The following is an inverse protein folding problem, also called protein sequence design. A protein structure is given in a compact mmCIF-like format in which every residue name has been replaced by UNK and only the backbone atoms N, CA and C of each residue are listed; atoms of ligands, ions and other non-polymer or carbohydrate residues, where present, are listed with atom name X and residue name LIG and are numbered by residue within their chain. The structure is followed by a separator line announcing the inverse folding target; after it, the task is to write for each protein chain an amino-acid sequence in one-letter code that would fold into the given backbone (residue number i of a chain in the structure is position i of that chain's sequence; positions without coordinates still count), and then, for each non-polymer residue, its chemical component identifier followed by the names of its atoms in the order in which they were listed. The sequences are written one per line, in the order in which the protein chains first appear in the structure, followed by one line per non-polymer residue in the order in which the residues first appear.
data_IF_654580523473
#
_entry.id   IF_654580523473
#
_cell.length_a   1.000
_cell.length_b   1.000
_cell.length_c   1.000
_cell.angle_alpha   90.00
_cell.angle_beta   90.00
_cell.angle_gamma   90.00
#
_symmetry.space_group_name_H-M   'P 1'
#
loop_
_entity.id
_entity.type
_entity.pdbx_description
1 polymer ?
#
# COMPACT_ATOMS: atom_id res chain seq x y z
N UNK A 1 31.94 30.41 -35.89
CA UNK A 1 30.59 29.92 -35.70
C UNK A 1 30.06 30.99 -34.55
N UNK A 2 28.72 31.65 -35.00
CA UNK A 2 27.98 32.19 -33.81
C UNK A 2 27.65 32.01 -32.59
N UNK A 3 27.39 32.29 -31.46
CA UNK A 3 27.39 31.92 -30.06
C UNK A 3 26.28 31.23 -29.71
N UNK A 4 24.68 31.54 -30.68
CA UNK A 4 23.76 31.17 -30.81
C UNK A 4 23.84 29.96 -31.51
N UNK A 5 24.30 29.89 -32.75
CA UNK A 5 24.52 28.28 -33.30
C UNK A 5 25.32 27.58 -32.24
N UNK A 6 26.21 27.92 -31.30
CA UNK A 6 26.52 26.90 -30.39
C UNK A 6 25.74 26.76 -29.74
N UNK A 7 24.90 27.42 -29.42
CA UNK A 7 23.91 26.97 -27.97
C UNK A 7 22.80 26.00 -28.45
N UNK A 8 22.49 26.28 -29.50
CA UNK A 8 21.08 25.15 -30.58
C UNK A 8 21.78 24.75 -30.61
N UNK A 9 23.02 23.84 -31.05
CA UNK A 9 23.88 22.52 -31.06
C UNK A 9 23.98 22.15 -29.71
N UNK A 10 24.30 22.67 -28.78
CA UNK A 10 24.12 22.15 -27.84
C UNK A 10 22.94 21.63 -26.92
N UNK A 11 21.91 22.52 -27.32
CA UNK A 11 20.76 22.09 -26.56
C UNK A 11 19.64 20.79 -27.55
N UNK A 12 20.52 20.89 -28.86
CA UNK A 12 19.98 19.41 -29.82
C UNK A 12 20.85 18.02 -29.55
N UNK A 13 21.98 18.04 -28.88
CA UNK A 13 22.98 17.51 -28.53
C UNK A 13 22.63 16.79 -26.75
N UNK A 14 22.03 17.42 -26.20
CA UNK A 14 21.73 17.52 -24.57
C UNK A 14 19.97 16.55 -25.30
N UNK A 15 19.38 17.11 -26.13
CA UNK A 15 17.74 16.58 -26.43
C UNK A 15 18.05 14.87 -26.90
N UNK A 16 19.47 14.86 -27.52
CA UNK A 16 19.37 13.74 -28.24
C UNK A 16 19.79 12.51 -27.06
N UNK A 17 20.95 13.06 -25.74
CA UNK A 17 21.59 12.67 -24.75
C UNK A 17 20.39 12.31 -23.78
N UNK A 18 19.32 13.08 -23.98
CA UNK A 18 18.33 12.58 -22.82
C UNK A 18 17.15 11.15 -23.54
N UNK A 19 16.85 11.69 -24.87
CA UNK A 19 16.42 10.41 -25.58
C UNK A 19 17.10 8.69 -26.20
N UNK A 20 18.21 9.23 -25.69
CA UNK A 20 18.75 8.13 -26.01
C UNK A 20 19.35 7.22 -24.74
N UNK A 21 19.88 7.74 -24.39
CA UNK A 21 20.50 7.54 -22.34
C UNK A 21 19.44 7.43 -21.30
N UNK A 22 18.76 8.66 -21.08
CA UNK A 22 17.88 8.83 -19.99
C UNK A 22 16.50 8.39 -20.32
N UNK A 23 15.65 8.32 -21.28
CA UNK A 23 14.61 7.79 -21.27
C UNK A 23 14.30 6.79 -21.19
N UNK A 24 15.48 5.62 -21.92
CA UNK A 24 14.93 4.49 -21.38
C UNK A 24 15.72 4.03 -19.99
N UNK A 25 16.35 4.21 -19.61
CA UNK A 25 16.24 3.96 -17.98
C UNK A 25 15.40 4.51 -17.27
N UNK A 26 14.27 5.29 -17.34
CA UNK A 26 13.32 5.80 -16.98
C UNK A 26 12.56 5.04 -17.23
N UNK A 27 11.94 4.33 -18.26
CA UNK A 27 11.08 3.14 -18.69
C UNK A 27 11.41 1.90 -17.90
N UNK A 28 12.33 1.63 -17.52
CA UNK A 28 12.54 0.80 -16.73
C UNK A 28 12.60 1.23 -15.00
N UNK A 29 12.10 2.54 -15.08
CA UNK A 29 12.10 2.60 -13.58
C UNK A 29 10.05 2.71 -13.22
N UNK A 30 9.78 1.72 -12.40
CA UNK A 30 7.95 2.02 -12.40
C UNK A 30 7.78 3.09 -11.66
N UNK A 31 6.63 3.32 -12.61
CA UNK A 31 6.13 5.01 -12.51
C UNK A 31 5.80 5.06 -11.00
N UNK A 32 5.55 4.22 -10.47
CA UNK A 32 5.12 3.89 -8.85
C UNK A 32 5.91 4.42 -8.04
N UNK A 33 7.41 4.03 -8.06
CA UNK A 33 8.90 4.14 -7.36
C UNK A 33 8.69 6.07 -7.31
N UNK A 34 8.51 6.21 -8.74
CA UNK A 34 8.60 8.08 -8.63
C UNK A 34 7.76 8.88 -8.53
N UNK A 35 6.62 8.18 -8.32
CA UNK A 35 5.23 8.79 -7.63
C UNK A 35 5.61 8.58 -5.76
N UNK A 36 6.27 7.43 -5.46
CA UNK A 36 6.16 7.73 -4.10
C UNK A 36 7.54 8.60 -3.54
N UNK A 37 8.58 8.46 -4.19
CA UNK A 37 9.26 9.60 -3.80
C UNK A 37 9.43 10.78 -4.02
N UNK A 38 8.72 11.38 -5.04
CA UNK A 38 8.17 12.26 -4.97
C UNK A 38 6.80 13.00 -3.88
N UNK A 39 6.09 11.98 -3.80
CA UNK A 39 5.33 12.12 -2.37
C UNK A 39 5.84 12.45 -1.19
N UNK A 40 7.04 11.62 -1.01
CA UNK A 40 7.79 11.10 0.21
C UNK A 40 9.00 12.71 0.23
N UNK A 41 9.10 13.20 -0.66
CA UNK A 41 9.75 14.66 -1.00
C UNK A 41 8.77 15.66 -0.44
N UNK A 42 8.04 15.74 -1.17
CA UNK A 42 6.88 17.07 -1.09
C UNK A 42 5.74 16.47 0.61
N UNK A 43 5.81 15.48 0.81
CA UNK A 43 5.47 15.04 2.11
C UNK A 43 4.64 16.69 3.27
N UNK A 44 5.57 17.28 3.44
CA UNK A 44 5.32 19.09 4.08
C UNK A 44 4.54 20.15 3.99
N UNK A 45 4.00 19.87 2.25
CA UNK A 45 3.85 21.27 1.66
C UNK A 45 2.33 21.17 0.92
N UNK A 46 1.67 20.07 1.28
CA UNK A 46 0.44 19.67 1.04
C UNK A 46 -0.95 20.99 0.37
N UNK A 47 -0.50 21.91 0.75
CA UNK A 47 -1.19 23.43 0.61
C UNK A 47 -1.02 24.40 0.23
N UNK A 48 0.48 24.02 -0.51
CA UNK A 48 1.16 25.43 -1.05
C UNK A 48 0.37 25.72 -2.36
N UNK A 49 -0.07 27.03 -2.88
CA UNK A 49 -1.14 26.95 -3.73
C UNK A 49 -0.90 27.40 -5.33
N UNK A 50 0.85 26.85 -5.16
CA UNK A 50 1.42 26.71 -6.09
C UNK A 50 1.63 25.26 -7.00
N UNK A 51 1.74 24.50 -5.86
CA UNK A 51 1.58 22.86 -5.94
C UNK A 51 0.96 22.01 -6.47
N UNK A 52 -0.78 23.13 -6.16
CA UNK A 52 -2.00 22.18 -6.24
C UNK A 52 -2.38 22.27 -8.11
N UNK A 53 -1.79 23.21 -8.82
CA UNK A 53 -2.23 22.84 -10.38
C UNK A 53 -1.35 22.38 -10.73
N UNK A 54 0.22 21.98 -10.40
CA UNK A 54 0.93 21.26 -10.77
C UNK A 54 0.42 19.65 -10.86
N UNK A 55 0.41 19.14 -9.65
CA UNK A 55 -0.20 17.75 -9.41
C UNK A 55 -1.47 17.91 -10.21
N UNK A 56 -2.50 18.55 -10.15
CA UNK A 56 -3.51 18.45 -11.50
C UNK A 56 -3.03 18.41 -12.58
N UNK A 57 -1.96 18.80 -12.72
CA UNK A 57 -1.43 18.94 -14.31
C UNK A 57 -0.66 17.46 -14.36
N UNK A 58 0.48 17.06 -13.30
CA UNK A 58 0.64 15.83 -13.48
C UNK A 58 0.03 14.56 -13.58
N UNK A 59 -1.29 14.24 -12.46
CA UNK A 59 -2.37 13.68 -12.91
C UNK A 59 -3.43 13.73 -14.05
N UNK A 60 -2.94 14.25 -14.78
CA UNK A 60 -4.12 14.80 -15.97
C UNK A 60 -2.58 13.41 -16.55
N UNK A 61 -1.60 13.87 -16.75
CA UNK A 61 -0.71 13.16 -17.73
C UNK A 61 -0.34 11.80 -17.70
N UNK A 62 -0.64 11.54 -16.38
CA UNK A 62 -0.50 10.02 -15.75
C UNK A 62 -1.59 9.01 -16.00
N UNK A 63 -2.45 10.24 -15.96
CA UNK A 63 -4.22 9.52 -16.31
C UNK A 63 -3.85 8.18 -17.61
N UNK A 64 -3.57 8.55 -18.75
CA UNK A 64 -3.26 7.53 -19.80
C UNK A 64 -2.59 6.10 -19.35
N UNK A 65 -1.76 6.67 -18.71
CA UNK A 65 -0.44 5.59 -18.60
C UNK A 65 -1.00 4.76 -17.11
N UNK A 66 -2.05 5.37 -16.18
CA UNK A 66 -2.54 4.46 -14.85
C UNK A 66 -3.56 3.57 -15.48
N UNK A 67 -2.85 2.40 -14.75
CA UNK A 67 -3.72 0.64 -15.19
C UNK A 67 -4.71 1.02 -14.11
N UNK A 68 -5.65 2.02 -13.87
CA UNK A 68 -6.74 2.48 -13.22
C UNK A 68 -7.38 0.58 -12.58
N UNK A 69 -7.39 -0.51 -13.20
CA UNK A 69 -7.67 -1.87 -13.12
C UNK A 69 -6.86 -2.52 -12.39
N UNK A 70 -5.41 -2.26 -12.24
CA UNK A 70 -4.47 -2.62 -11.64
C UNK A 70 -4.65 -2.35 -9.94
N UNK A 71 -4.91 -0.84 -10.16
CA UNK A 71 -4.93 -0.33 -9.05
C UNK A 71 -5.97 -0.64 -7.97
N UNK A 72 -6.92 -0.63 -8.58
CA UNK A 72 -8.65 -1.43 -8.27
C UNK A 72 -8.79 -2.98 -7.44
N UNK A 73 -7.76 -3.15 -8.20
CA UNK A 73 -7.68 -4.99 -7.57
C UNK A 73 -6.51 -5.15 -6.05
N UNK A 74 -5.82 -4.21 -5.91
CA UNK A 74 -5.39 -3.85 -4.41
C UNK A 74 -6.20 -3.38 -3.97
N UNK A 75 -7.48 -2.71 -4.32
CA UNK A 75 -8.25 -2.15 -2.89
C UNK A 75 -9.14 -3.14 -2.58
N UNK A 76 -8.82 -4.31 -3.01
CA UNK A 76 -9.87 -5.86 -2.65
C UNK A 76 -9.23 -5.63 -1.37
N UNK A 77 -10.11 -5.69 -0.05
CA UNK A 77 -9.57 -6.28 1.34
C UNK A 77 -9.71 -7.29 1.19
N UNK A 78 -8.44 -7.74 1.30
CA UNK A 78 -8.03 -9.39 1.62
C UNK A 78 -8.49 -10.17 2.14
N UNK A 79 -9.14 -11.50 2.34
CA UNK A 79 -10.09 -11.55 2.91
C UNK A 79 -9.07 -13.60 3.77
N UNK A 80 -9.12 -13.58 4.70
CA UNK A 80 -8.44 -15.12 5.44
C UNK A 80 -9.60 -15.93 5.95
N UNK A 81 -9.28 -17.15 5.83
CA UNK A 81 -9.77 -18.11 6.53
C UNK A 81 -9.57 -18.63 8.22
N UNK A 82 -10.21 -19.27 8.50
CA UNK A 82 -9.14 -19.38 10.04
C UNK A 82 -8.48 -20.26 10.40
N UNK A 83 -7.78 -21.34 9.42
CA UNK A 83 -6.76 -22.08 9.33
C UNK A 83 -5.04 -20.96 9.17
N UNK A 84 -5.79 -19.84 8.03
CA UNK A 84 -4.35 -18.80 8.01
C UNK A 84 -4.07 -18.07 9.45
N UNK A 85 -5.34 -17.72 10.19
CA UNK A 85 -5.20 -16.99 11.58
C UNK A 85 -4.86 -17.89 11.98
N UNK A 86 -5.06 -18.71 12.78
CA UNK A 86 -4.63 -19.85 13.49
C UNK A 86 -2.63 -19.99 12.92
N UNK A 87 -2.14 -20.31 11.69
CA UNK A 87 -1.10 -20.35 11.29
C UNK A 87 -0.26 -18.80 11.93
N UNK A 88 -0.88 -18.12 11.14
CA UNK A 88 -0.49 -15.91 11.70
C UNK A 88 -0.09 -15.83 13.55
N UNK A 89 -1.63 -16.21 14.23
CA UNK A 89 -1.04 -15.93 15.54
C UNK A 89 -0.42 -16.83 16.29
N UNK A 90 -0.17 -17.78 15.70
CA UNK A 90 0.34 -18.83 16.40
C UNK A 90 -0.09 -19.85 17.77
N UNK A 91 -1.37 -19.53 16.93
CA UNK A 91 -2.27 -20.33 18.36
C UNK A 91 -3.22 -21.55 17.95
N UNK A 92 -3.59 -22.48 19.01
CA UNK A 92 -4.66 -23.57 19.01
C UNK A 92 -5.72 -23.25 18.67
N UNK A 93 -6.23 -23.87 17.85
CA UNK A 93 -7.51 -24.23 17.22
C UNK A 93 -8.98 -23.60 18.64
N UNK A 94 -8.78 -24.72 19.45
CA UNK A 94 -9.21 -24.22 20.76
C UNK A 94 -8.98 -23.03 21.22
N UNK A 95 -8.23 -22.36 21.60
CA UNK A 95 -7.75 -20.85 21.42
C UNK A 95 -8.34 -19.77 20.90
N UNK A 96 -8.07 -20.24 19.54
CA UNK A 96 -9.03 -19.53 18.61
C UNK A 96 -10.93 -19.45 18.87
N UNK A 97 -11.02 -20.50 18.87
CA UNK A 97 -12.91 -20.31 19.33
C UNK A 97 -13.11 -19.91 20.54
N UNK A 98 -12.26 -19.96 21.24
CA UNK A 98 -12.32 -19.65 22.97
C UNK A 98 -12.27 -18.05 22.98
N UNK A 99 -11.88 -17.73 22.36
CA UNK A 99 -10.75 -16.17 23.01
C UNK A 99 -10.68 -15.10 21.69
N UNK A 100 -10.33 -15.77 20.72
CA UNK A 100 -10.93 -14.76 19.03
C UNK A 100 -11.94 -14.74 18.37
N UNK A 101 -12.83 -15.91 18.41
CA UNK A 101 -14.00 -15.81 17.07
C UNK A 101 -15.17 -15.09 18.21
N UNK A 102 -15.70 -13.99 17.45
CA UNK A 102 -16.82 -13.07 17.79
C UNK A 102 -16.37 -12.64 18.65
N UNK A 103 -15.42 -12.17 19.53
CA UNK A 103 -14.70 -11.54 20.45
C UNK A 103 -13.61 -10.37 20.05
N UNK A 104 -12.59 -10.76 19.41
CA UNK A 104 -11.67 -10.55 19.21
C UNK A 104 -11.39 -9.65 17.49
N UNK A 105 -11.88 -10.93 16.79
CA UNK A 105 -11.95 -10.66 15.76
C UNK A 105 -13.83 -11.37 15.23
N UNK A 106 -14.08 -10.14 14.13
CA UNK A 106 -15.50 -11.09 14.10
C UNK A 106 -15.64 -11.14 12.52
N UNK A 107 -16.10 -12.21 11.88
CA UNK A 107 -16.01 -12.52 10.53
C UNK A 107 -16.84 -11.62 9.85
N UNK A 108 -16.49 -11.48 8.43
CA UNK A 108 -17.12 -10.13 7.68
C UNK A 108 -18.16 -10.30 6.50
N UNK A 109 -17.01 -11.83 6.39
CA UNK A 109 -18.14 -12.59 4.94
C UNK A 109 -18.24 -13.83 5.23
N UNK A 110 -19.36 -15.04 4.31
CA UNK A 110 -19.15 -16.33 4.47
C UNK A 110 -19.24 -17.20 3.40
N UNK A 111 -18.53 -17.81 3.08
CA UNK A 111 -18.58 -18.79 1.88
C UNK A 111 -19.69 -20.03 2.53
N UNK A 112 -20.47 -20.23 2.12
CA UNK A 112 -21.13 -21.47 2.68
C UNK A 112 -21.33 -21.38 4.36
N UNK A 113 -21.26 -22.15 5.11
CA UNK A 113 -20.45 -22.21 6.59
C UNK A 113 -19.50 -21.86 7.22
N UNK A 114 -18.17 -21.69 5.55
CA UNK A 114 -17.21 -20.92 6.50
C UNK A 114 -16.76 -19.40 6.37
N UNK A 115 -16.27 -19.32 7.57
CA UNK A 115 -16.63 -17.56 7.64
C UNK A 115 -14.65 -17.36 7.49
N UNK A 116 -15.34 -15.78 6.59
CA UNK A 116 -14.09 -15.22 6.40
C UNK A 116 -13.42 -13.99 7.27
N UNK A 117 -12.17 -13.44 7.24
CA UNK A 117 -12.34 -12.24 8.21
C UNK A 117 -11.26 -11.28 7.33
N UNK A 118 -10.99 -10.62 7.52
CA UNK A 118 -10.40 -9.32 7.08
C UNK A 118 -8.81 -9.61 7.63
N UNK A 119 -8.04 -9.18 6.42
CA UNK A 119 -6.79 -9.87 6.86
C UNK A 119 -5.84 -8.93 7.59
N UNK A 120 -6.55 -7.58 7.31
CA UNK A 120 -5.70 -6.04 8.08
C UNK A 120 -6.20 -6.13 9.75
N UNK A 121 -7.39 -6.95 9.89
CA UNK A 121 -7.72 -7.14 11.88
C UNK A 121 -7.23 -8.31 12.13
N UNK A 122 -6.71 -8.97 11.43
CA UNK A 122 -5.40 -10.19 12.06
C UNK A 122 -4.08 -9.49 12.13
N UNK A 123 -3.96 -8.85 11.04
CA UNK A 123 -2.48 -7.79 11.60
C UNK A 123 -2.25 -7.26 12.64
N UNK A 124 -3.48 -6.44 12.53
CA UNK A 124 -3.83 -5.28 13.80
C UNK A 124 -3.62 -6.08 14.87
N UNK A 125 -4.22 -7.29 14.86
CA UNK A 125 -4.49 -8.24 16.46
C UNK A 125 -3.36 -8.58 16.62
N UNK A 126 -2.84 -9.67 15.50
CA UNK A 126 -1.10 -9.97 15.83
C UNK A 126 0.09 -8.95 16.11
N UNK A 127 -0.25 -7.73 16.16
CA UNK A 127 0.74 -6.44 16.50
C UNK A 127 0.80 -6.21 17.63
N UNK A 128 -0.49 -6.07 18.15
CA UNK A 128 -0.74 -5.82 19.54
C UNK A 128 -0.12 -6.90 20.70
N UNK A 129 -0.47 -8.21 20.13
CA UNK A 129 -0.19 -9.40 20.97
C UNK A 129 1.49 -10.50 20.11
N UNK A 130 2.01 -9.44 19.45
CA UNK A 130 3.52 -10.40 18.98
C UNK A 130 4.63 -10.21 20.42
N UNK A 131 5.09 -11.28 20.77
CA UNK A 131 5.70 -11.91 21.92
C UNK A 131 5.29 -11.68 22.66
N UNK A 132 4.23 -11.71 23.17
CA UNK A 132 3.29 -12.07 24.54
C UNK A 132 2.69 -13.66 24.35
N UNK A 133 2.81 -14.09 23.58
CA UNK A 133 2.48 -15.47 23.87
C UNK A 133 1.14 -16.22 23.52
N UNK A 134 0.46 -16.87 23.35
CA UNK A 134 -0.82 -17.56 23.23
C UNK A 134 -1.80 -17.29 24.58
N UNK A 135 -1.39 -16.78 25.93
CA UNK A 135 -2.33 -16.76 26.76
C UNK A 135 -2.66 -15.09 27.19
N UNK A 136 -2.12 -14.49 26.32
CA UNK A 136 -2.61 -12.93 25.91
C UNK A 136 -3.70 -12.53 25.36
N UNK A 137 -4.61 -13.67 24.76
CA UNK A 137 -5.49 -13.34 23.99
C UNK A 137 -6.78 -14.04 24.60
N UNK A 138 -6.88 -14.78 25.68
CA UNK A 138 -7.47 -14.97 27.02
C UNK A 138 -7.84 -13.83 27.61
N UNK A 139 -6.38 -13.15 28.12
CA UNK A 139 -6.64 -11.80 29.04
C UNK A 139 -7.25 -10.71 28.11
N UNK A 140 -6.88 -10.69 26.66
CA UNK A 140 -7.76 -9.83 25.85
C UNK A 140 -9.36 -9.93 25.62
N UNK A 141 -9.63 -10.94 25.55
CA UNK A 141 -10.99 -11.93 25.60
C UNK A 141 -11.65 -11.64 26.80
N UNK A 142 -11.40 -11.50 27.75
CA UNK A 142 -12.33 -11.42 29.07
C UNK A 142 -11.96 -9.81 29.12
N UNK A 143 -11.39 -9.20 28.96
CA UNK A 143 -11.20 -7.58 28.79
C UNK A 143 -12.26 -7.27 28.59
N UNK A 144 -12.80 -7.87 26.69
CA UNK A 144 -13.42 -6.99 25.80
C UNK A 144 -14.87 -7.85 25.99
N UNK A 145 -14.98 -8.60 26.80
CA UNK A 145 -16.63 -9.24 27.13
C UNK A 145 -17.20 -8.16 28.44
N UNK A 146 -16.36 -7.86 29.67
CA UNK A 146 -16.64 -6.74 30.41
C UNK A 146 -16.81 -5.30 30.05
N UNK A 147 -16.69 -4.50 28.61
CA UNK A 147 -16.55 -3.79 27.99
C UNK A 147 -18.37 -3.96 27.32
#
# INVERSE_FOLDING_TARGET
MSKIKLIEQMQDILSQLIQHEVQPLLSEIPCENLLQTMIDRFSSDTYSPSLLPLMEEFAELLSPHLNVKKLLRDQVPEHVTISWIIDKLEIQRSTFYKSVNNILLFPVLKAGRRPYYLKSDVIDLFDKTRGMGPHIFGKLASKTRKE
#
